data_IF_749129315870
#
_entry.id   IF_749129315870
#
_cell.length_a   1.000
_cell.length_b   1.000
_cell.length_c   1.000
_cell.angle_alpha   90.00
_cell.angle_beta   90.00
_cell.angle_gamma   90.00
#
_symmetry.space_group_name_H-M   'P 1'
#
loop_
_entity.id
_entity.type
_entity.pdbx_description
1 polymer ?
#
# COMPACT_ATOMS: atom_id res chain seq x y z
N UNK A 1 -16.01 -9.70 -16.18
CA UNK A 1 -14.59 -10.46 -15.06
C UNK A 1 -15.58 -9.59 -13.83
N UNK A 2 -15.21 -10.21 -12.49
CA UNK A 2 -15.69 -10.02 -10.97
C UNK A 2 -15.29 -8.15 -10.78
N UNK A 3 -15.83 -7.53 -9.94
CA UNK A 3 -14.97 -6.42 -9.48
C UNK A 3 -14.61 -6.33 -8.48
N UNK A 4 -13.80 -5.64 -7.32
CA UNK A 4 -13.45 -5.80 -5.86
C UNK A 4 -14.50 -5.04 -5.76
N UNK A 5 -15.46 -4.94 -4.20
CA UNK A 5 -15.99 -4.29 -3.40
C UNK A 5 -15.86 -4.10 -2.07
N UNK A 6 -16.10 -3.28 -1.20
CA UNK A 6 -15.74 -3.04 0.18
C UNK A 6 -17.00 -2.94 0.89
N UNK A 7 -16.97 -3.75 1.91
CA UNK A 7 -18.38 -3.68 2.90
C UNK A 7 -17.72 -2.78 4.07
N UNK A 8 -17.85 -1.81 4.35
CA UNK A 8 -17.33 -1.08 5.14
C UNK A 8 -18.26 -0.85 6.50
N UNK A 9 -18.09 -1.81 7.79
CA UNK A 9 -18.36 -1.34 9.41
C UNK A 9 -18.85 0.06 9.45
N UNK A 10 -19.81 0.43 10.04
CA UNK A 10 -20.17 1.69 10.63
C UNK A 10 -19.61 2.18 12.03
N UNK A 11 -19.64 1.42 12.63
CA UNK A 11 -18.95 1.38 14.03
C UNK A 11 -17.64 1.76 14.01
N UNK A 12 -17.28 3.37 14.58
CA UNK A 12 -16.24 3.51 14.60
C UNK A 12 -15.08 2.88 15.73
N UNK A 13 -15.87 2.16 16.32
CA UNK A 13 -14.87 1.17 17.55
C UNK A 13 -14.32 0.02 17.14
N UNK A 14 -14.88 -0.25 15.92
CA UNK A 14 -14.51 -1.98 15.58
C UNK A 14 -12.92 -1.48 14.71
N UNK A 15 -11.82 -2.46 15.37
CA UNK A 15 -10.62 -2.30 15.33
C UNK A 15 -10.37 -2.70 13.70
N UNK A 16 -11.72 -3.40 12.80
CA UNK A 16 -11.04 -3.78 11.66
C UNK A 16 -12.49 -3.58 10.53
N UNK A 17 -13.02 -2.96 9.85
CA UNK A 17 -13.58 -2.56 10.02
C UNK A 17 -14.43 -2.51 8.20
N UNK A 18 -12.99 -2.90 7.47
CA UNK A 18 -13.51 -3.33 6.08
C UNK A 18 -13.44 -4.64 5.88
N UNK A 19 -14.42 -5.20 4.46
CA UNK A 19 -14.16 -6.45 4.47
C UNK A 19 -14.27 -6.08 2.23
N UNK A 20 -13.47 -6.81 2.25
CA UNK A 20 -13.43 -7.12 0.51
C UNK A 20 -13.95 -8.01 0.18
N UNK A 21 -14.89 -7.80 -1.12
CA UNK A 21 -15.85 -8.95 -1.69
C UNK A 21 -15.43 -8.85 -3.32
N UNK A 22 -15.80 -10.02 -3.92
CA UNK A 22 -15.80 -9.95 -5.59
C UNK A 22 -17.12 -10.23 -5.74
N UNK A 23 -17.52 -9.32 -6.92
CA UNK A 23 -18.69 -9.21 -6.94
C UNK A 23 -18.88 -9.39 -8.72
N UNK A 24 -19.95 -10.46 -8.97
CA UNK A 24 -20.60 -10.20 -10.73
C UNK A 24 -22.03 -10.15 -10.56
N UNK A 25 -22.44 -9.59 -11.34
CA UNK A 25 -24.02 -9.31 -11.79
C UNK A 25 -24.41 -10.62 -11.30
N UNK A 26 -25.49 -10.81 -10.46
CA UNK A 26 -26.50 -11.71 -10.15
C UNK A 26 -25.71 -12.67 -9.21
N UNK A 27 -24.62 -12.27 -9.22
CA UNK A 27 -23.44 -13.02 -8.03
C UNK A 27 -24.69 -13.12 -6.44
N UNK A 28 -24.61 -14.43 -6.16
CA UNK A 28 -25.08 -14.51 -4.33
C UNK A 28 -24.36 -14.76 -3.63
N UNK A 29 -24.28 -14.35 -2.67
CA UNK A 29 -22.80 -13.35 -1.34
C UNK A 29 -23.15 -13.63 -0.16
N UNK A 30 -23.16 -14.40 0.62
CA UNK A 30 -23.48 -14.59 1.95
C UNK A 30 -22.06 -14.14 3.19
N UNK A 31 -22.54 -13.43 4.07
CA UNK A 31 -21.26 -12.85 4.78
C UNK A 31 -21.30 -13.32 5.83
N UNK A 32 -20.20 -14.26 6.71
CA UNK A 32 -20.50 -14.13 8.31
C UNK A 32 -19.61 -14.19 9.13
N UNK A 33 -20.42 -13.07 9.96
CA UNK A 33 -19.10 -12.74 11.10
C UNK A 33 -20.47 -12.15 12.61
N UNK A 34 -19.54 -12.75 13.70
CA UNK A 34 -20.10 -12.97 14.91
C UNK A 34 -19.38 -11.20 15.74
N UNK A 35 -17.98 -11.15 15.43
CA UNK A 35 -17.67 -10.00 16.41
C UNK A 35 -17.73 -8.57 15.38
N UNK A 36 -16.89 -7.44 16.18
CA UNK A 36 -16.75 -6.69 15.72
C UNK A 36 -15.00 -6.38 14.46
N UNK A 37 -15.08 -7.73 13.79
CA UNK A 37 -13.72 -7.61 13.32
C UNK A 37 -14.10 -7.93 11.99
N UNK A 38 -14.17 -7.39 10.96
CA UNK A 38 -14.35 -7.58 9.82
C UNK A 38 -13.70 -8.47 8.62
N UNK A 39 -12.43 -8.80 9.03
CA UNK A 39 -11.64 -9.26 8.72
C UNK A 39 -11.43 -10.73 9.59
N UNK A 40 -12.46 -11.12 10.47
CA UNK A 40 -12.31 -12.62 10.39
C UNK A 40 -13.47 -12.61 10.08
N UNK A 41 -14.03 -12.27 9.22
CA UNK A 41 -15.64 -12.76 8.40
C UNK A 41 -15.30 -13.60 7.22
N UNK A 42 -16.44 -14.50 7.34
CA UNK A 42 -16.25 -15.36 6.14
C UNK A 42 -16.91 -15.01 5.11
N UNK A 43 -16.99 -15.46 3.80
CA UNK A 43 -17.86 -14.93 2.37
C UNK A 43 -18.10 -15.82 2.12
N UNK A 44 -18.94 -16.60 1.47
CA UNK A 44 -19.56 -17.73 0.63
C UNK A 44 -20.03 -16.89 -0.07
N UNK A 45 -19.52 -17.31 -1.71
CA UNK A 45 -20.32 -17.00 -2.79
C UNK A 45 -19.66 -17.59 -3.67
N UNK A 46 -20.46 -17.96 -5.29
CA UNK A 46 -20.46 -18.68 -6.61
C UNK A 46 -19.30 -18.26 -6.85
N UNK A 47 -19.17 -16.64 -7.28
CA UNK A 47 -17.74 -15.74 -8.05
C UNK A 47 -16.67 -16.90 -7.84
N UNK A 48 -15.76 -16.88 -8.94
CA UNK A 48 -14.83 -17.97 -8.58
C UNK A 48 -12.98 -16.70 -7.82
N UNK A 49 -13.14 -15.71 -8.28
CA UNK A 49 -11.98 -14.36 -7.82
C UNK A 49 -12.47 -14.77 -6.18
N UNK A 50 -13.98 -14.77 -5.82
CA UNK A 50 -14.02 -14.77 -4.28
C UNK A 50 -13.19 -16.26 -3.54
N UNK A 51 -14.03 -17.13 -4.42
CA UNK A 51 -13.45 -18.84 -4.00
C UNK A 51 -11.81 -18.69 -3.57
N UNK A 52 -10.95 -18.21 -4.36
CA UNK A 52 -9.80 -17.72 -4.73
C UNK A 52 -9.26 -17.32 -3.51
N UNK A 53 -10.27 -16.03 -2.99
CA UNK A 53 -9.62 -14.46 -2.33
C UNK A 53 -9.54 -15.64 -0.82
N UNK A 54 -10.59 -16.54 -0.84
CA UNK A 54 -10.72 -17.17 0.66
C UNK A 54 -10.20 -17.92 0.91
N UNK A 55 -9.35 -18.53 0.20
CA UNK A 55 -7.98 -19.44 0.32
C UNK A 55 -7.13 -18.54 1.44
N UNK A 56 -6.57 -17.68 0.86
CA UNK A 56 -6.12 -16.62 1.42
C UNK A 56 -6.28 -15.81 2.95
N UNK A 57 -7.82 -15.75 3.07
CA UNK A 57 -8.47 -15.43 3.88
C UNK A 57 -8.37 -16.66 4.73
N UNK A 58 -8.28 -17.77 4.31
CA UNK A 58 -8.62 -18.58 5.55
C UNK A 58 -7.30 -19.14 6.16
N UNK A 59 -6.07 -19.31 5.54
CA UNK A 59 -4.60 -19.42 5.43
C UNK A 59 -4.02 -18.38 6.60
N UNK A 60 -4.89 -16.88 6.51
CA UNK A 60 -4.12 -16.15 7.85
C UNK A 60 -5.54 -15.38 8.80
N UNK A 61 -6.43 -16.15 8.65
CA UNK A 61 -7.21 -15.70 9.42
C UNK A 61 -6.90 -16.67 11.23
N UNK A 62 -6.30 -17.47 11.80
CA UNK A 62 -5.59 -17.81 12.91
C UNK A 62 -5.18 -16.61 13.14
N UNK A 63 -3.85 -16.23 12.53
CA UNK A 63 -3.15 -15.13 12.94
C UNK A 63 -3.76 -14.15 13.29
N UNK A 64 -4.29 -13.78 11.94
CA UNK A 64 -5.35 -12.23 12.22
C UNK A 64 -6.29 -12.13 13.72
N UNK A 65 -7.10 -13.13 14.10
CA UNK A 65 -7.57 -13.13 15.57
C UNK A 65 -6.51 -12.90 16.73
N UNK A 66 -5.11 -13.79 16.52
CA UNK A 66 -4.32 -13.14 17.36
C UNK A 66 -4.11 -11.39 17.19
N UNK A 67 -3.68 -10.90 16.39
CA UNK A 67 -3.52 -9.69 15.71
C UNK A 67 -4.28 -8.67 16.30
N UNK A 68 -5.16 -9.18 16.17
CA UNK A 68 -6.25 -7.71 16.63
C UNK A 68 -6.30 -7.98 18.01
N UNK A 69 -6.15 -9.36 18.65
CA UNK A 69 -6.76 -9.44 20.73
C UNK A 69 -5.75 -7.82 21.06
N UNK A 70 -4.74 -7.51 20.15
CA UNK A 70 -3.42 -6.81 20.87
C UNK A 70 -4.55 -5.22 20.39
N UNK A 71 -5.14 -5.08 20.16
CA UNK A 71 -5.55 -3.52 19.56
C UNK A 71 -6.33 -2.87 20.45
N UNK A 72 -7.07 -3.22 21.47
CA UNK A 72 -7.96 -2.55 22.44
C UNK A 72 -6.84 -2.10 23.46
N UNK A 73 -5.28 -3.15 24.06
CA UNK A 73 -4.60 -2.33 24.81
C UNK A 73 -3.64 -1.20 23.74
N UNK A 74 -3.66 -1.64 22.79
CA UNK A 74 -2.81 -0.73 21.98
C UNK A 74 -3.48 0.58 21.63
N UNK A 75 -4.58 0.91 21.27
CA UNK A 75 -5.20 1.66 21.35
C UNK A 75 -5.08 2.92 22.07
N UNK A 76 -5.51 1.88 23.40
CA UNK A 76 -5.70 2.69 24.84
C UNK A 76 -3.96 3.10 25.20
N UNK A 77 -3.03 2.33 24.85
CA UNK A 77 -1.85 3.21 25.31
C UNK A 77 -1.51 4.20 24.21
N UNK A 78 -1.65 4.27 22.93
CA UNK A 78 -1.81 5.70 22.09
C UNK A 78 -2.32 6.56 22.42
N UNK A 79 -3.76 6.50 22.61
CA UNK A 79 -4.17 7.46 23.46
C UNK A 79 -3.84 8.07 24.41
N UNK A 80 -3.31 7.48 25.28
CA UNK A 80 -2.06 7.57 26.55
C UNK A 80 -1.37 8.71 26.16
N UNK A 81 -0.46 8.01 25.27
CA UNK A 81 0.82 8.33 24.57
C UNK A 81 0.84 9.95 23.69
N UNK A 82 -0.26 10.40 23.06
CA UNK A 82 -1.01 11.68 22.71
C UNK A 82 -1.31 12.10 23.44
N UNK A 83 -1.80 11.98 24.56
CA UNK A 83 -2.34 13.16 25.39
C UNK A 83 -1.10 14.05 26.15
N UNK A 84 -1.52 15.36 25.92
CA UNK A 84 -0.11 16.37 26.06
C UNK A 84 -0.13 16.61 27.84
N UNK A 85 -0.87 16.18 28.34
CA UNK A 85 -0.83 15.91 29.92
C UNK A 85 -0.53 14.97 30.37
N UNK A 86 -0.12 14.06 30.00
CA UNK A 86 0.79 12.83 30.15
C UNK A 86 2.32 12.58 30.54
N UNK A 87 2.68 12.79 31.88
CA UNK A 87 4.28 13.25 31.88
C UNK A 87 5.15 12.56 31.38
N UNK A 88 6.43 12.78 31.12
CA UNK A 88 7.51 12.61 30.27
C UNK A 88 7.45 11.42 30.55
N UNK A 89 7.81 10.77 31.81
CA UNK A 89 8.44 9.72 32.39
C UNK A 89 7.07 8.03 32.08
N UNK A 90 6.00 8.54 32.42
CA UNK A 90 4.70 8.07 31.99
C UNK A 90 4.76 7.63 30.42
N UNK A 91 4.85 8.84 29.68
CA UNK A 91 5.09 8.51 28.09
C UNK A 91 6.41 7.90 28.28
N UNK A 92 7.56 7.84 28.27
CA UNK A 92 8.58 6.67 27.81
C UNK A 92 8.40 5.49 28.45
N UNK A 93 7.60 5.11 29.28
CA UNK A 93 7.20 4.06 29.69
C UNK A 93 6.00 3.09 28.86
N UNK A 94 4.92 4.15 28.91
CA UNK A 94 3.92 3.95 28.02
C UNK A 94 4.84 3.73 26.37
N UNK A 95 5.37 4.32 25.87
CA UNK A 95 6.41 4.04 24.62
C UNK A 95 7.10 2.47 24.46
N UNK A 96 7.67 2.11 25.22
CA UNK A 96 8.20 0.82 25.42
C UNK A 96 7.04 -0.36 25.45
N UNK A 97 6.02 0.26 26.00
CA UNK A 97 4.80 -0.77 25.94
C UNK A 97 4.18 -1.00 25.03
N UNK A 98 3.98 0.18 24.20
CA UNK A 98 3.61 0.08 22.78
C UNK A 98 4.32 -0.62 21.64
N UNK A 99 6.23 0.16 21.79
CA UNK A 99 6.66 -0.63 20.81
C UNK A 99 7.00 -2.76 21.15
N UNK A 100 6.70 -2.86 22.69
CA UNK A 100 6.31 -4.88 22.62
C UNK A 100 5.07 -4.98 22.19
N UNK A 101 4.27 -4.45 22.17
CA UNK A 101 3.10 -4.73 21.24
C UNK A 101 2.79 -4.86 19.77
N UNK A 102 3.86 -3.78 19.54
CA UNK A 102 4.09 -3.64 17.94
C UNK A 102 5.21 -4.79 17.36
N UNK A 103 5.75 -5.14 18.40
CA UNK A 103 6.59 -6.04 17.89
C UNK A 103 6.18 -7.32 17.79
N UNK A 104 5.54 -7.80 18.57
CA UNK A 104 4.04 -8.93 18.84
C UNK A 104 3.52 -8.71 17.27
N UNK A 105 2.96 -7.89 17.33
CA UNK A 105 2.38 -7.99 16.30
C UNK A 105 3.25 -8.15 14.76
N UNK A 106 4.08 -7.45 14.97
CA UNK A 106 4.95 -7.66 13.41
C UNK A 106 5.56 -9.12 13.38
N UNK A 107 5.92 -9.58 14.54
CA UNK A 107 6.12 -11.38 14.57
C UNK A 107 4.64 -12.19 14.21
N UNK A 108 3.63 -11.69 14.50
CA UNK A 108 2.26 -12.75 13.87
C UNK A 108 2.07 -11.96 11.91
N UNK A 109 2.09 -10.93 11.87
CA UNK A 109 2.41 -10.63 10.40
C UNK A 109 2.96 -11.26 9.37
N UNK A 110 4.36 -11.75 10.28
CA UNK A 110 5.11 -11.98 9.55
C UNK A 110 4.69 -13.81 9.55
N UNK A 111 3.94 -14.29 10.28
CA UNK A 111 3.33 -15.61 10.19
C UNK A 111 2.44 -15.92 9.36
N UNK A 112 1.31 -14.56 8.94
CA UNK A 112 0.50 -13.94 7.54
C UNK A 112 1.45 -14.32 6.41
N UNK A 113 2.24 -13.28 6.44
CA UNK A 113 3.12 -13.72 5.28
C UNK A 113 3.61 -14.85 4.43
N UNK A 114 4.17 -15.65 5.54
CA UNK A 114 4.75 -16.93 5.38
C UNK A 114 3.54 -17.91 4.83
N UNK A 115 2.30 -17.91 5.65
CA UNK A 115 0.89 -18.47 5.33
C UNK A 115 0.74 -18.19 3.70
N UNK A 116 0.47 -16.85 3.29
CA UNK A 116 -0.06 -16.37 2.35
C UNK A 116 1.08 -17.10 1.37
N UNK A 117 2.59 -17.29 1.31
CA UNK A 117 3.54 -17.71 0.47
C UNK A 117 3.10 -18.91 0.47
N UNK A 118 2.96 -19.88 1.68
CA UNK A 118 2.75 -21.09 1.61
C UNK A 118 1.89 -21.94 1.07
N UNK A 119 0.51 -20.93 0.72
CA UNK A 119 -0.44 -21.27 -0.43
C UNK A 119 -0.06 -20.82 -1.67
N UNK A 120 0.49 -20.06 -2.21
CA UNK A 120 0.77 -19.48 -3.46
C UNK A 120 1.62 -20.20 -3.78
N UNK A 121 2.82 -21.45 -3.35
CA UNK A 121 3.20 -22.35 -3.87
C UNK A 121 2.28 -23.48 -4.55
N UNK A 122 0.75 -23.99 -4.05
CA UNK A 122 -0.20 -24.85 -4.50
C UNK A 122 -1.61 -24.21 -5.17
N UNK A 123 -1.36 -23.13 -5.16
CA UNK A 123 -2.98 -22.26 -5.47
C UNK A 123 -2.78 -22.05 -6.76
N UNK A 124 -3.40 -22.26 -7.81
CA UNK A 124 -3.42 -21.58 -9.05
C UNK A 124 -2.87 -20.56 -9.24
N UNK A 125 -2.56 -20.29 -10.91
CA UNK A 125 -1.65 -18.61 -10.86
C UNK A 125 -2.91 -18.17 -11.44
N UNK A 126 -3.38 -17.19 -11.25
CA UNK A 126 -4.27 -15.98 -11.48
C UNK A 126 -4.50 -14.87 -11.19
N UNK A 127 -5.16 -13.86 -11.85
CA UNK A 127 -5.21 -12.50 -10.98
C UNK A 127 -5.20 -12.42 -9.98
N UNK A 128 -5.85 -13.46 -9.29
CA UNK A 128 -6.09 -12.83 -7.26
C UNK A 128 -4.50 -13.47 -6.89
N UNK A 129 -4.03 -14.83 -7.44
CA UNK A 129 -2.89 -14.95 -7.05
C UNK A 129 -1.71 -13.95 -7.39
N UNK A 130 -1.53 -13.54 -8.65
CA UNK A 130 -0.80 -11.96 -9.03
C UNK A 130 -0.72 -10.70 -8.37
N UNK A 131 -1.98 -10.53 -7.47
CA UNK A 131 -2.12 -9.54 -6.82
C UNK A 131 -1.73 -9.26 -5.41
N UNK A 132 -1.38 -10.50 -4.78
CA UNK A 132 -0.84 -11.14 -3.51
C UNK A 132 0.54 -10.85 -3.68
N UNK A 133 0.81 -11.50 -5.01
CA UNK A 133 2.50 -11.47 -5.30
C UNK A 133 2.82 -9.94 -5.32
N UNK A 134 2.20 -9.16 -6.22
CA UNK A 134 2.38 -7.83 -6.11
C UNK A 134 2.87 -7.42 -4.44
N UNK A 135 1.44 -7.45 -3.92
CA UNK A 135 0.89 -6.78 -2.71
C UNK A 135 2.47 -7.31 -1.54
N UNK A 136 2.83 -8.80 -1.40
CA UNK A 136 3.93 -9.29 -0.71
C UNK A 136 5.48 -8.63 -1.43
N UNK A 137 5.41 -8.69 -2.46
CA UNK A 137 6.74 -7.54 -3.48
C UNK A 137 6.62 -6.31 -2.40
N UNK A 138 5.87 -5.40 -3.06
CA UNK A 138 5.49 -3.81 -2.11
C UNK A 138 6.31 -4.29 -0.76
N UNK A 139 5.41 -5.14 0.11
CA UNK A 139 5.95 -5.23 1.39
C UNK A 139 7.74 -6.05 1.60
N UNK A 140 8.01 -6.49 0.34
CA UNK A 140 9.34 -7.01 1.05
C UNK A 140 10.39 -6.24 0.53
N UNK A 141 9.90 -4.90 -0.60
CA UNK A 141 10.91 -3.88 -0.46
C UNK A 141 10.84 -3.04 0.79
N UNK A 142 9.66 -2.72 0.88
CA UNK A 142 9.77 -1.82 2.15
C UNK A 142 9.81 -2.22 3.69
N UNK A 143 9.54 -3.34 4.00
CA UNK A 143 10.54 -4.03 5.13
C UNK A 143 12.14 -4.65 4.74
N UNK A 144 12.77 -3.68 5.57
CA UNK A 144 14.49 -3.76 5.41
C UNK A 144 14.54 -4.92 6.06
N UNK A 145 14.22 -6.00 6.70
CA UNK A 145 14.50 -7.85 6.83
C UNK A 145 13.22 -8.26 6.68
N UNK A 146 12.57 -8.37 5.83
CA UNK A 146 11.60 -9.08 4.88
C UNK A 146 12.08 -10.33 5.18
N UNK A 147 11.81 -11.66 5.58
CA UNK A 147 12.77 -12.79 5.61
C UNK A 147 12.35 -13.64 4.37
N UNK A 148 11.28 -13.33 4.00
CA UNK A 148 10.72 -14.58 2.61
C UNK A 148 10.82 -13.62 1.04
N UNK A 149 11.93 -12.64 0.81
CA UNK A 149 11.94 -12.20 -0.14
C UNK A 149 12.89 -13.08 -1.04
N UNK A 150 13.42 -14.50 -1.12
CA UNK A 150 13.97 -15.17 -1.48
C UNK A 150 13.03 -16.15 -2.35
N UNK A 151 11.69 -16.16 -1.72
CA UNK A 151 11.10 -17.52 -1.96
C UNK A 151 9.80 -16.61 -3.26
N UNK A 152 9.89 -15.37 -2.94
CA UNK A 152 8.87 -14.24 -3.83
C UNK A 152 9.29 -14.43 -4.76
N UNK A 153 10.55 -14.50 -5.11
CA UNK A 153 11.46 -14.41 -6.42
C UNK A 153 11.62 -15.83 -6.87
N UNK A 154 11.41 -16.74 -6.07
CA UNK A 154 11.52 -17.92 -6.64
C UNK A 154 9.72 -18.16 -7.51
N UNK A 155 8.78 -17.77 -6.54
CA UNK A 155 7.26 -17.43 -7.04
C UNK A 155 7.17 -16.93 -8.74
N UNK A 156 8.13 -15.83 -8.98
CA UNK A 156 8.10 -15.07 -9.69
C UNK A 156 8.81 -15.72 -10.90
N UNK A 157 9.77 -16.26 -10.86
CA UNK A 157 10.80 -16.96 -11.79
C UNK A 157 9.93 -18.09 -12.45
N UNK A 158 9.28 -19.23 -11.27
CA UNK A 158 9.26 -20.51 -11.55
C UNK A 158 8.04 -20.59 -11.78
N UNK A 159 6.65 -19.58 -11.72
CA UNK A 159 5.36 -20.23 -11.87
C UNK A 159 4.53 -19.13 -12.37
N UNK A 160 5.56 -18.06 -13.03
CA UNK A 160 4.66 -16.88 -13.77
C UNK A 160 5.30 -17.45 -15.14
N UNK A 161 4.25 -17.52 -15.87
CA UNK A 161 4.23 -17.17 -17.52
C UNK A 161 4.95 -15.56 -18.03
N UNK A 162 5.66 -15.66 -19.33
CA UNK A 162 5.89 -14.33 -19.95
C UNK A 162 4.43 -13.56 -19.98
N UNK A 163 3.27 -14.07 -20.32
CA UNK A 163 2.12 -13.39 -20.37
C UNK A 163 1.94 -12.76 -19.11
N UNK A 164 1.59 -13.42 -17.79
CA UNK A 164 1.52 -13.32 -16.59
C UNK A 164 2.93 -12.10 -16.19
N UNK A 165 3.45 -12.09 -16.57
CA UNK A 165 4.70 -11.24 -15.81
C UNK A 165 4.48 -9.91 -16.77
N UNK A 166 3.86 -9.96 -17.93
CA UNK A 166 3.49 -8.64 -18.73
C UNK A 166 2.46 -8.50 -18.22
N UNK A 167 1.13 -8.64 -17.46
CA UNK A 167 0.36 -8.45 -16.77
C UNK A 167 0.52 -6.97 -15.67
N UNK A 168 0.37 -6.23 -15.33
CA UNK A 168 -0.60 -5.31 -14.20
C UNK A 168 0.37 -5.51 -13.22
N UNK A 169 0.27 -6.41 -12.51
CA UNK A 169 0.43 -6.68 -10.89
C UNK A 169 1.69 -7.44 -11.31
N UNK A 170 2.11 -8.01 -12.38
CA UNK A 170 2.98 -8.94 -12.85
C UNK A 170 4.45 -8.00 -13.01
N UNK A 171 4.63 -6.64 -13.32
CA UNK A 171 4.95 -5.57 -13.93
C UNK A 171 5.12 -4.83 -12.29
N UNK A 172 4.45 -5.00 -11.37
CA UNK A 172 4.93 -4.33 -10.05
C UNK A 172 5.22 -5.42 -9.44
N UNK A 173 5.20 -6.15 -9.36
CA UNK A 173 5.79 -7.10 -8.66
C UNK A 173 7.08 -7.61 -9.00
N UNK A 174 7.39 -7.32 -10.11
CA UNK A 174 8.86 -7.60 -10.75
C UNK A 174 9.88 -6.24 -10.57
N UNK A 175 9.51 -4.93 -10.60
CA UNK A 175 9.55 -3.72 -10.02
C UNK A 175 10.00 -3.82 -8.63
N UNK A 176 9.23 -4.28 -7.73
CA UNK A 176 9.29 -4.26 -6.09
C UNK A 176 10.60 -5.86 -5.73
N UNK A 177 10.59 -6.36 -6.61
CA UNK A 177 11.56 -7.77 -6.52
C UNK A 177 12.93 -7.53 -6.89
N UNK A 178 12.93 -6.72 -8.24
CA UNK A 178 14.19 -7.03 -8.98
C UNK A 178 14.60 -5.04 -8.89
N UNK A 179 14.31 -4.32 -8.76
CA UNK A 179 14.51 -2.59 -8.96
C UNK A 179 15.54 -2.45 -8.07
N UNK A 180 16.37 -1.78 -8.25
CA UNK A 180 17.58 -0.96 -7.08
C UNK A 180 16.72 0.21 -6.98
N UNK A 181 16.82 0.41 -5.45
CA UNK A 181 16.41 1.56 -4.77
C UNK A 181 17.64 2.64 -4.55
N UNK A 182 17.39 3.85 -4.49
CA UNK A 182 18.43 4.54 -4.75
C UNK A 182 18.46 5.46 -3.22
N UNK A 183 20.13 5.30 -3.13
CA UNK A 183 20.27 5.79 -1.55
C UNK A 183 20.92 7.49 -1.76
N UNK A 184 21.21 7.57 -0.22
CA UNK A 184 21.76 9.34 -0.15
C UNK A 184 22.83 8.82 -0.65
N UNK A 185 23.24 9.91 -1.89
CA UNK A 185 24.49 9.87 -2.59
C UNK A 185 24.41 9.55 -3.74
N UNK A 186 22.92 8.71 -4.06
CA UNK A 186 23.30 8.66 -5.41
C UNK A 186 23.04 8.97 -6.18
N UNK A 187 23.08 8.99 -7.65
CA UNK A 187 22.42 9.32 -8.86
C UNK A 187 21.48 9.67 -9.18
N UNK A 188 20.68 10.89 -9.38
CA UNK A 188 19.32 10.82 -9.97
C UNK A 188 18.62 9.71 -10.71
N UNK A 189 17.59 9.16 -10.31
CA UNK A 189 16.82 8.32 -11.45
C UNK A 189 16.12 9.17 -11.71
N UNK A 190 15.87 9.38 -13.42
CA UNK A 190 14.63 9.83 -14.18
C UNK A 190 13.63 9.06 -14.88
N UNK A 191 12.79 9.68 -15.53
CA UNK A 191 12.36 9.34 -16.16
C UNK A 191 11.27 9.73 -17.11
N UNK A 192 10.52 9.49 -18.16
CA UNK A 192 9.24 10.13 -18.41
C UNK A 192 8.32 10.70 -17.73
N UNK A 193 8.06 11.80 -17.77
CA UNK A 193 6.95 12.39 -16.48
C UNK A 193 5.84 13.30 -17.51
N UNK A 194 4.76 13.13 -17.19
CA UNK A 194 3.92 13.55 -18.02
C UNK A 194 2.87 14.96 -17.73
N UNK A 195 3.12 15.90 -17.79
CA UNK A 195 1.94 17.21 -17.23
C UNK A 195 0.72 17.17 -18.00
N UNK A 196 -0.29 17.72 -17.07
CA UNK A 196 -1.63 17.49 -17.34
C UNK A 196 -2.35 17.83 -19.07
N UNK A 197 -1.44 18.73 -19.87
CA UNK A 197 -0.85 18.85 -21.18
C UNK A 197 -0.44 18.00 -21.91
N UNK A 198 -0.23 16.63 -21.70
CA UNK A 198 0.66 15.37 -22.51
C UNK A 198 1.75 16.10 -22.41
N UNK A 199 3.13 17.18 -22.23
CA UNK A 199 3.94 17.42 -22.26
C UNK A 199 4.74 16.45 -21.31
N UNK A 200 6.12 16.37 -22.10
CA UNK A 200 6.91 15.40 -21.13
C UNK A 200 8.15 16.14 -20.36
N UNK A 201 8.65 15.72 -19.09
CA UNK A 201 9.49 16.42 -18.58
C UNK A 201 10.19 15.24 -17.60
N UNK A 202 11.76 15.59 -16.97
CA UNK A 202 12.16 14.80 -16.45
C UNK A 202 12.49 15.60 -14.99
N UNK A 203 13.03 14.82 -14.03
CA UNK A 203 13.48 14.94 -13.03
C UNK A 203 14.82 16.00 -12.94
N UNK A 204 15.61 15.74 -13.90
CA UNK A 204 17.08 16.75 -14.17
C UNK A 204 16.24 17.96 -15.20
N UNK A 205 15.32 18.49 -15.24
CA UNK A 205 15.07 20.03 -15.53
C UNK A 205 15.27 20.68 -14.51
N UNK A 206 15.23 19.96 -13.52
CA UNK A 206 14.84 21.03 -12.04
C UNK A 206 16.15 21.09 -11.40
N UNK A 207 17.54 20.23 -12.58
CA UNK A 207 18.89 20.35 -11.60
C UNK A 207 19.26 22.26 -11.45
N UNK A 208 19.70 22.29 -10.24
CA UNK A 208 20.08 23.67 -9.46
C UNK A 208 19.47 24.04 -8.57
N UNK A 209 17.88 23.75 -8.02
CA UNK A 209 16.96 23.70 -7.97
C UNK A 209 17.06 22.38 -6.19
N UNK A 210 16.37 22.60 -5.27
CA UNK A 210 16.25 21.57 -4.81
C UNK A 210 14.96 20.82 -5.04
N UNK A 211 15.05 19.48 -5.35
CA UNK A 211 13.34 19.17 -5.46
C UNK A 211 12.79 18.36 -4.55
N UNK A 212 11.70 18.44 -3.98
CA UNK A 212 11.02 17.58 -3.32
C UNK A 212 9.90 16.84 -3.95
N UNK A 213 9.89 15.58 -4.02
CA UNK A 213 9.60 14.78 -4.63
C UNK A 213 7.94 14.00 -3.82
N UNK A 214 6.89 14.19 -4.18
CA UNK A 214 5.28 13.92 -3.58
C UNK A 214 4.66 13.05 -4.32
N UNK A 215 4.72 11.66 -3.85
CA UNK A 215 4.45 10.78 -4.57
C UNK A 215 2.84 10.78 -3.71
N UNK A 216 1.67 10.72 -4.79
CA UNK A 216 0.46 10.72 -4.68
C UNK A 216 -0.62 9.99 -4.65
N UNK A 217 -1.93 9.90 -4.64
CA UNK A 217 -2.57 9.30 -5.26
C UNK A 217 -4.27 9.44 -4.40
N UNK A 218 -5.38 9.81 -5.68
CA UNK A 218 -6.34 9.87 -4.55
C UNK A 218 -7.16 9.21 -3.25
N UNK A 219 -6.58 8.05 -3.43
CA UNK A 219 -6.91 6.60 -2.59
C UNK A 219 -5.92 7.51 -1.14
N UNK A 220 -5.31 7.88 -1.23
CA UNK A 220 -4.16 8.21 -0.43
C UNK A 220 -4.97 9.68 0.73
N UNK A 221 -5.61 9.49 1.38
CA UNK A 221 -6.19 10.38 1.82
C UNK A 221 -5.07 11.24 2.79
N UNK A 222 -3.80 10.70 3.58
CA UNK A 222 -3.06 11.21 4.12
C UNK A 222 -2.42 12.34 3.11
N UNK A 223 -1.50 11.85 1.94
CA UNK A 223 -1.65 12.75 0.80
C UNK A 223 -2.47 14.08 0.38
N UNK A 224 -3.45 13.68 0.49
CA UNK A 224 -4.43 15.24 0.03
C UNK A 224 -4.35 15.54 1.24
N UNK A 225 -4.47 15.57 2.52
CA UNK A 225 -4.23 16.08 3.43
C UNK A 225 -3.00 17.36 3.89
N UNK A 226 -1.94 16.80 3.34
CA UNK A 226 -0.51 17.26 3.15
C UNK A 226 -0.67 18.50 1.86
N UNK A 227 -1.30 18.56 0.69
CA UNK A 227 -1.09 19.58 -0.38
C UNK A 227 -1.20 20.75 0.25
N UNK A 228 -2.23 21.45 1.26
CA UNK A 228 -2.57 22.53 1.62
C UNK A 228 -1.14 22.68 2.18
N UNK A 229 0.01 22.36 2.84
CA UNK A 229 1.06 22.84 3.41
C UNK A 229 2.14 22.79 2.25
N UNK A 230 2.12 21.68 1.18
CA UNK A 230 3.06 21.54 0.11
C UNK A 230 2.98 22.96 -0.50
N UNK A 231 1.97 23.39 -1.08
CA UNK A 231 1.25 24.53 -1.78
C UNK A 231 1.80 25.92 -1.16
N UNK A 232 1.87 25.99 0.30
CA UNK A 232 2.64 27.17 1.17
C UNK A 232 4.14 26.89 0.80
N UNK A 233 4.85 25.66 1.27
CA UNK A 233 5.74 25.39 0.64
C UNK A 233 6.88 25.58 -0.31
N UNK A 234 5.82 25.54 -1.76
CA UNK A 234 5.96 25.85 -2.83
C UNK A 234 6.03 27.19 -3.30
N UNK A 235 4.97 28.13 -2.70
CA UNK A 235 4.40 29.55 -2.67
C UNK A 235 6.10 30.40 -2.10
N UNK A 236 6.29 29.84 -0.77
CA UNK A 236 7.27 30.62 0.31
C UNK A 236 8.87 30.45 -0.40
N UNK A 237 9.41 29.21 -1.44
CA UNK A 237 10.37 28.95 -1.61
C UNK A 237 10.79 28.43 -3.42
N UNK A 238 10.32 29.14 -4.13
CA UNK A 238 9.78 29.29 -5.68
C UNK A 238 11.59 29.29 -6.12
N UNK A 239 12.22 29.64 -5.26
CA UNK A 239 13.31 30.45 -5.80
C UNK A 239 14.52 29.80 -5.78
N UNK A 240 14.23 28.75 -4.87
CA UNK A 240 15.16 27.41 -4.67
C UNK A 240 15.29 25.97 -4.54
N UNK A 241 13.80 25.74 -4.46
CA UNK A 241 13.00 24.66 -4.02
C UNK A 241 11.88 24.40 -5.15
N UNK A 242 11.96 23.46 -5.72
CA UNK A 242 10.58 22.52 -6.79
C UNK A 242 9.89 21.58 -6.16
N UNK A 243 9.11 21.85 -5.82
CA UNK A 243 7.88 20.38 -5.48
C UNK A 243 7.46 19.76 -7.03
N UNK A 244 7.54 18.65 -6.84
CA UNK A 244 7.29 17.80 -7.53
C UNK A 244 6.14 16.76 -6.98
N UNK A 245 4.63 16.93 -7.61
CA UNK A 245 3.76 15.88 -7.38
C UNK A 245 4.04 14.85 -8.53
N UNK A 246 4.19 13.40 -7.82
CA UNK A 246 4.14 12.65 -8.62
C UNK A 246 2.75 11.52 -8.35
N UNK A 247 1.92 11.49 -9.41
CA UNK A 247 0.51 11.13 -9.54
C UNK A 247 0.74 9.08 -9.70
N UNK A 248 0.48 8.60 -9.01
CA UNK A 248 0.63 6.80 -9.02
C UNK A 248 -0.95 6.31 -9.59
N UNK A 249 -2.12 7.29 -9.92
CA UNK A 249 -2.85 7.48 -10.02
C UNK A 249 -3.49 6.56 -11.75
N UNK A 250 -4.06 5.93 -12.35
CA UNK A 250 -4.12 6.03 -14.01
C UNK A 250 -4.63 7.57 -14.10
N UNK A 251 -5.04 7.42 -15.92
CA UNK A 251 -4.44 8.72 -16.61
C UNK A 251 -5.80 9.90 -15.66
N UNK A 252 -7.08 9.30 -16.18
CA UNK A 252 -8.25 9.47 -15.63
C UNK A 252 -8.57 10.15 -14.44
N UNK A 253 -8.45 9.20 -13.23
CA UNK A 253 -8.57 9.41 -12.08
C UNK A 253 -7.27 10.21 -11.65
N UNK A 254 -5.66 10.80 -12.06
CA UNK A 254 -5.29 11.89 -12.11
C UNK A 254 -5.69 13.12 -12.69
N UNK A 255 -5.69 13.26 -13.76
CA UNK A 255 -6.96 14.43 -14.33
C UNK A 255 -7.58 15.20 -13.73
N UNK A 256 -8.87 13.74 -13.18
CA UNK A 256 -9.93 14.55 -12.44
C UNK A 256 -9.77 15.07 -11.20
N UNK A 257 -8.35 14.03 -10.60
CA UNK A 257 -8.34 14.70 -8.79
C UNK A 257 -7.34 16.08 -9.13
N UNK A 258 -6.42 16.27 -10.24
CA UNK A 258 -5.64 17.43 -10.08
C UNK A 258 -6.54 18.61 -10.26
N UNK A 259 -7.96 18.58 -11.33
CA UNK A 259 -8.78 19.82 -11.23
C UNK A 259 -9.68 20.22 -10.18
N UNK A 260 -9.80 19.39 -9.50
CA UNK A 260 -10.68 18.70 -7.63
C UNK A 260 -9.83 19.56 -6.80
N UNK A 261 -8.66 19.33 -6.47
CA UNK A 261 -7.63 19.79 -6.06
C UNK A 261 -7.20 20.93 -6.55
N UNK A 262 -6.67 21.35 -7.44
CA UNK A 262 -6.20 22.75 -8.04
C UNK A 262 -4.68 23.35 -7.67
N UNK A 263 -4.29 22.08 -8.00
CA UNK A 263 -2.88 22.05 -7.50
C UNK A 263 -1.83 22.75 -8.54
N UNK A 264 -1.51 23.47 -7.63
CA UNK A 264 -0.61 24.78 -7.95
C UNK A 264 0.97 24.85 -8.46
N UNK A 265 1.65 23.57 -7.84
CA UNK A 265 2.72 23.34 -8.26
C UNK A 265 3.28 22.13 -9.30
N UNK A 266 4.15 21.58 -9.47
CA UNK A 266 4.70 20.76 -10.73
C UNK A 266 3.74 19.37 -10.68
N UNK A 267 3.01 18.94 -11.20
CA UNK A 267 2.16 18.27 -11.22
C UNK A 267 1.62 16.90 -12.43
N UNK A 268 2.75 15.95 -12.07
CA UNK A 268 3.33 14.55 -13.34
C UNK A 268 2.85 13.39 -13.04
N UNK A 269 2.62 12.67 -14.03
CA UNK A 269 2.34 11.51 -13.99
C UNK A 269 3.37 10.06 -14.58
N UNK A 270 3.55 9.47 -14.32
CA UNK A 270 4.92 8.65 -14.99
C UNK A 270 3.91 7.38 -16.03
N UNK A 271 2.63 7.21 -15.77
CA UNK A 271 1.71 6.19 -16.15
C UNK A 271 2.39 5.08 -15.77
N UNK A 272 2.89 4.35 -14.80
CA UNK A 272 3.21 3.11 -14.39
C UNK A 272 2.71 2.95 -13.07
N UNK A 273 2.23 4.02 -12.32
CA UNK A 273 1.36 3.02 -11.45
C UNK A 273 2.60 2.73 -10.15
N UNK A 274 2.53 1.76 -9.29
CA UNK A 274 3.19 1.49 -8.08
C UNK A 274 4.48 0.84 -8.64
N UNK A 275 5.14 0.82 -10.49
CA UNK A 275 5.72 0.20 -10.51
C UNK A 275 7.05 1.03 -11.16
N UNK A 276 6.57 2.59 -10.98
CA UNK A 276 7.40 3.47 -11.30
C UNK A 276 8.91 3.96 -10.08
N UNK A 277 8.89 5.56 -10.22
CA UNK A 277 9.27 5.90 -9.34
C UNK A 277 9.65 5.83 -8.13
N UNK A 278 8.44 5.60 -7.66
CA UNK A 278 8.16 5.78 -6.70
C UNK A 278 8.90 4.12 -5.85
N UNK A 279 9.10 2.62 -6.63
CA UNK A 279 9.94 1.80 -6.76
C UNK A 279 11.31 2.47 -6.57
N UNK A 280 12.16 3.26 -7.73
CA UNK A 280 13.27 3.51 -7.51
C UNK A 280 13.66 4.01 -6.02
N UNK A 281 12.60 5.03 -6.02
CA UNK A 281 13.14 6.29 -4.45
C UNK A 281 12.12 5.27 -3.12
N UNK A 282 12.22 4.49 -3.19
CA UNK A 282 11.66 3.44 -2.34
C UNK A 282 10.56 4.16 -1.35
N UNK A 283 9.41 4.24 -1.94
CA UNK A 283 7.73 4.79 -1.25
C UNK A 283 7.02 4.18 -1.71
N UNK A 284 6.00 3.56 -1.12
CA UNK A 284 4.88 3.16 -1.32
C UNK A 284 3.39 3.58 -0.58
#
# INVERSE_FOLDING_TARGET
TAEEFYIMLSDKKSPSRTLALWVLPGAKIKVFGDNRIAALWTVESDVAEQKESNLYAAAVRPFLAEYWNYYPEKAKLETLYRDKNTPREKRSAVRKQINAITAKQDSIQSLMYKAEIDIMQTAPVGDIWLMHLAQLAMVSRTQKNFPYKAELVNLYENRMTDVLKAKEYGVVARANLFQRTVDVGDALVDADLYDLAGGVHHLSDYRGKYVLLDFWARSCAPCLAAMPELAQLFANNSDSLVVVGLSLDDEDTWLQTSREKKISWVNLNEKKGAAGLNVAYNVS
#
